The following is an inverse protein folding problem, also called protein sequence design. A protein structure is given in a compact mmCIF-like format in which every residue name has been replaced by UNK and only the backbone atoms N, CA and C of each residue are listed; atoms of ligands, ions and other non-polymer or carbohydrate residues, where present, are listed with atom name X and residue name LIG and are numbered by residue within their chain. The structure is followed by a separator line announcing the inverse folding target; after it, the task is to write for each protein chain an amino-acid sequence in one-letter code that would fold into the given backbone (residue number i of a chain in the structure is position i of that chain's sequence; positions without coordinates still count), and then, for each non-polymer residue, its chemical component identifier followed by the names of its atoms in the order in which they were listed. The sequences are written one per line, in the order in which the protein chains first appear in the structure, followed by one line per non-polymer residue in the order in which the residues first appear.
data_IF_549943337527
#
_entry.id   IF_549943337527
#
_cell.length_a   1.000
_cell.length_b   1.000
_cell.length_c   1.000
_cell.angle_alpha   90.00
_cell.angle_beta   90.00
_cell.angle_gamma   90.00
#
_symmetry.space_group_name_H-M   'P 1'
#
loop_
_entity.id
_entity.type
_entity.pdbx_description
1 polymer ?
#
# COMPACT_ATOMS: atom_id res chain seq x y z
N UNK A 1 -6.57 -22.63 -3.87
CA UNK A 1 -7.06 -23.92 -2.53
C UNK A 1 -5.53 -24.52 -2.45
N UNK A 2 -5.54 -25.25 -1.32
CA UNK A 2 -4.11 -25.44 -0.83
C UNK A 2 -3.54 -26.67 -1.51
N UNK A 3 -2.25 -26.50 -2.07
CA UNK A 3 -1.61 -26.98 -2.61
C UNK A 3 -1.89 -28.86 -2.19
N UNK A 4 -1.48 -28.83 -0.69
CA UNK A 4 -1.87 -30.03 0.02
C UNK A 4 -2.78 -30.97 -0.17
N UNK A 5 -4.37 -30.07 -0.35
CA UNK A 5 -5.77 -29.99 0.03
C UNK A 5 -5.39 -30.87 -1.61
N UNK A 6 -5.25 -30.53 -3.06
CA UNK A 6 -5.36 -30.65 -4.33
C UNK A 6 -4.99 -31.90 -4.25
N UNK A 7 -3.73 -32.42 -3.54
CA UNK A 7 -2.74 -33.96 -3.49
C UNK A 7 -3.51 -34.59 -3.24
N UNK A 8 -3.99 -34.25 -1.91
CA UNK A 8 -5.33 -35.25 -0.88
C UNK A 8 -6.46 -36.06 -1.74
N UNK A 9 -6.93 -34.85 -2.69
CA UNK A 9 -8.21 -35.01 -3.41
C UNK A 9 -7.94 -36.06 -4.70
N UNK A 10 -6.71 -35.45 -5.31
CA UNK A 10 -6.29 -36.45 -6.43
C UNK A 10 -5.45 -37.72 -5.82
N UNK A 11 -5.24 -37.99 -4.70
CA UNK A 11 -4.83 -39.75 -4.29
C UNK A 11 -6.34 -39.63 -3.96
N UNK A 12 -6.81 -39.29 -2.91
CA UNK A 12 -8.55 -40.08 -2.78
C UNK A 12 -9.38 -40.49 -4.25
N UNK A 13 -9.11 -39.59 -5.33
CA UNK A 13 -9.92 -40.15 -6.57
C UNK A 13 -9.20 -41.38 -7.12
N UNK A 14 -7.60 -41.64 -6.85
CA UNK A 14 -7.18 -42.43 -7.96
C UNK A 14 -7.89 -43.79 -7.19
N UNK A 15 -6.97 -43.66 -5.52
CA UNK A 15 -7.96 -44.93 -5.07
C UNK A 15 -9.44 -45.05 -4.82
N UNK A 16 -10.06 -44.31 -4.74
CA UNK A 16 -11.66 -44.54 -5.57
C UNK A 16 -11.37 -45.38 -6.37
N UNK A 17 -11.14 -45.05 -7.59
CA UNK A 17 -10.96 -45.35 -9.10
C UNK A 17 -10.58 -46.82 -8.88
N UNK A 18 -9.46 -47.22 -8.19
CA UNK A 18 -8.45 -48.51 -8.22
C UNK A 18 -9.46 -49.18 -7.64
N UNK A 19 -10.91 -48.99 -6.53
CA UNK A 19 -11.20 -49.75 -5.91
C UNK A 19 -12.45 -49.79 -6.30
N UNK A 20 -12.64 -49.33 -8.06
CA UNK A 20 -13.90 -49.58 -8.61
C UNK A 20 -14.92 -49.10 -8.64
N UNK A 21 -14.72 -47.82 -7.68
CA UNK A 21 -15.77 -47.19 -7.01
C UNK A 21 -16.42 -47.70 -5.90
N UNK A 22 -16.07 -48.84 -5.41
CA UNK A 22 -17.11 -49.07 -4.72
C UNK A 22 -16.88 -49.64 -3.06
N UNK A 23 -17.82 -48.79 -2.56
CA UNK A 23 -17.54 -48.68 -0.97
C UNK A 23 -16.53 -49.77 0.01
N UNK A 24 -17.09 -50.84 0.10
CA UNK A 24 -16.90 -52.23 0.63
C UNK A 24 -15.63 -52.16 0.01
N UNK A 25 -15.12 -52.40 -1.06
CA UNK A 25 -13.66 -52.62 -1.90
C UNK A 25 -12.53 -51.21 -1.35
N UNK A 26 -13.48 -50.48 -1.01
CA UNK A 26 -12.15 -48.81 -1.01
C UNK A 26 -12.27 -49.09 0.70
N UNK A 27 -12.84 -49.38 1.56
CA UNK A 27 -12.61 -49.49 2.97
C UNK A 27 -12.10 -50.51 2.93
N UNK A 28 -11.99 -51.93 2.84
CA UNK A 28 -10.83 -52.68 2.53
C UNK A 28 -9.83 -52.84 2.26
N UNK A 29 -9.29 -52.21 1.34
CA UNK A 29 -8.18 -51.75 0.49
C UNK A 29 -7.32 -50.67 0.92
N UNK A 30 -8.15 -49.94 1.48
CA UNK A 30 -7.98 -48.50 1.65
C UNK A 30 -7.60 -48.43 3.51
N UNK A 31 -7.97 -49.08 4.24
CA UNK A 31 -7.92 -49.24 5.72
C UNK A 31 -7.06 -48.40 6.62
N UNK A 32 -5.41 -49.04 6.25
CA UNK A 32 -4.31 -48.05 6.48
C UNK A 32 -4.20 -46.80 5.99
N UNK A 33 -4.57 -46.69 4.85
CA UNK A 33 -4.37 -44.86 4.12
C UNK A 33 -5.20 -44.33 4.95
N UNK A 34 -6.82 -44.67 5.62
CA UNK A 34 -7.81 -43.92 6.07
C UNK A 34 -7.23 -43.50 7.92
N UNK A 35 -6.23 -44.47 8.26
CA UNK A 35 -5.91 -44.06 9.59
C UNK A 35 -4.94 -42.96 9.95
N UNK A 36 -4.39 -42.91 8.37
CA UNK A 36 -2.87 -41.96 8.42
C UNK A 36 -3.53 -40.51 9.58
N UNK A 37 -2.93 -39.73 10.03
CA UNK A 37 -3.05 -38.59 9.90
C UNK A 37 -2.60 -37.22 8.73
N UNK A 38 -4.01 -36.67 8.43
CA UNK A 38 -3.54 -35.55 7.49
C UNK A 38 -3.15 -34.45 8.45
N UNK A 39 -2.30 -34.18 7.76
CA UNK A 39 -1.90 -32.43 8.68
C UNK A 39 -2.03 -31.59 7.66
N UNK A 40 -3.40 -31.26 7.79
CA UNK A 40 -3.66 -29.22 7.09
C UNK A 40 -3.19 -28.52 7.33
N UNK A 41 -2.27 -27.82 6.15
CA UNK A 41 -1.83 -26.52 6.70
C UNK A 41 -2.65 -26.00 7.49
N UNK A 42 -2.16 -25.29 8.26
CA UNK A 42 -2.90 -23.97 9.04
C UNK A 42 -2.01 -22.67 8.40
N UNK A 43 -2.99 -21.37 7.96
CA UNK A 43 -2.48 -20.65 7.23
C UNK A 43 -1.47 -19.83 7.77
N UNK A 44 -0.80 -20.49 8.68
CA UNK A 44 0.18 -19.52 9.82
C UNK A 44 1.85 -19.71 8.73
N UNK A 45 2.26 -20.64 8.00
CA UNK A 45 3.45 -20.60 7.16
C UNK A 45 3.78 -20.07 5.94
N UNK A 46 3.45 -18.42 6.63
CA UNK A 46 3.93 -17.59 5.39
C UNK A 46 5.17 -17.45 5.22
N UNK A 47 5.63 -18.86 4.36
CA UNK A 47 6.80 -18.95 3.54
C UNK A 47 6.71 -19.33 1.62
N UNK A 48 5.74 -18.27 1.39
CA UNK A 48 6.05 -18.15 0.15
C UNK A 48 6.37 -17.75 -0.71
N UNK A 49 7.27 -18.53 -1.68
CA UNK A 49 7.83 -18.46 -2.90
C UNK A 49 6.93 -17.52 -3.86
N UNK A 50 6.52 -16.56 -3.86
CA UNK A 50 5.41 -15.59 -4.59
C UNK A 50 5.32 -16.36 -6.01
N UNK A 51 5.07 -17.18 -6.74
CA UNK A 51 4.44 -17.10 -8.15
C UNK A 51 3.45 -16.32 -8.40
N UNK A 52 4.06 -15.21 -9.20
CA UNK A 52 3.57 -14.41 -9.54
C UNK A 52 4.47 -13.42 -10.40
N UNK A 53 3.12 -11.91 -10.75
CA UNK A 53 4.21 -10.64 -11.51
C UNK A 53 5.20 -10.19 -9.82
N UNK A 54 6.22 -9.86 -10.15
CA UNK A 54 6.75 -8.65 -9.25
C UNK A 54 6.19 -7.92 -8.08
N UNK A 55 5.92 -7.99 -7.18
CA UNK A 55 5.52 -6.94 -6.65
C UNK A 55 6.48 -5.48 -7.10
N UNK A 56 6.17 -4.45 -7.50
CA UNK A 56 6.63 -3.31 -7.61
C UNK A 56 6.61 -2.64 -6.18
N UNK A 57 7.48 -1.96 -5.57
CA UNK A 57 7.79 -1.14 -4.62
C UNK A 57 6.71 0.08 -4.74
N UNK A 58 6.45 0.63 -3.41
CA UNK A 58 5.15 1.73 -3.53
C UNK A 58 5.51 2.76 -4.32
N UNK A 59 6.79 3.52 -3.73
CA UNK A 59 7.56 4.38 -4.64
C UNK A 59 7.48 4.49 -6.02
N UNK A 60 7.95 3.13 -6.99
CA UNK A 60 7.52 2.87 -7.84
C UNK A 60 6.53 2.82 -8.56
N UNK A 61 5.52 2.93 -8.11
CA UNK A 61 4.13 2.22 -8.30
C UNK A 61 3.88 3.45 -9.42
N UNK A 62 3.13 3.53 -10.23
CA UNK A 62 2.01 4.53 -10.86
C UNK A 62 1.03 4.92 -10.08
N UNK A 63 0.33 5.93 -9.92
CA UNK A 63 -0.67 6.44 -9.31
C UNK A 63 -1.80 5.90 -9.28
N UNK A 64 -2.14 5.25 -10.52
CA UNK A 64 -3.45 4.24 -10.13
C UNK A 64 -3.15 3.36 -9.41
N UNK A 65 -1.96 2.46 -9.50
CA UNK A 65 -1.15 1.71 -8.72
C UNK A 65 -1.18 1.38 -6.79
N UNK A 66 -0.79 3.07 -6.71
CA UNK A 66 -0.95 3.84 -5.43
C UNK A 66 -2.15 3.51 -4.86
N UNK A 67 -3.29 3.91 -5.39
CA UNK A 67 -4.53 4.27 -5.12
C UNK A 67 -5.02 3.34 -4.78
N UNK A 68 -4.37 1.93 -5.92
CA UNK A 68 -5.01 0.63 -5.68
C UNK A 68 -4.79 -0.09 -3.91
N UNK A 69 -3.54 -0.28 -3.93
CA UNK A 69 -2.41 -0.92 -2.85
C UNK A 69 -3.03 0.10 -1.30
N UNK A 70 -3.68 1.79 -1.43
CA UNK A 70 -4.10 2.65 -0.24
C UNK A 70 -5.28 2.00 0.10
N UNK A 71 -6.51 1.84 -1.16
CA UNK A 71 -7.94 1.57 -0.62
C UNK A 71 -8.52 0.83 0.54
N UNK A 72 -7.36 -0.19 0.66
CA UNK A 72 -7.70 -0.85 1.57
C UNK A 72 -7.86 0.17 3.29
N UNK A 73 -6.27 0.73 3.20
CA UNK A 73 -6.52 1.50 4.15
C UNK A 73 -7.49 2.97 4.57
N UNK A 74 -8.05 3.61 3.52
CA UNK A 74 -8.86 4.40 3.32
C UNK A 74 -10.43 3.79 3.37
N UNK A 75 -10.55 2.56 3.72
CA UNK A 75 -11.94 2.12 3.85
C UNK A 75 -12.07 1.61 5.13
N UNK A 76 -10.61 1.72 5.85
CA UNK A 76 -10.73 0.70 7.31
C UNK A 76 -11.03 2.35 8.34
N UNK A 77 -10.31 3.45 7.99
CA UNK A 77 -9.84 4.22 9.15
C UNK A 77 -10.86 5.32 8.54
N UNK A 78 -10.79 6.61 9.57
CA UNK A 78 -11.67 7.79 9.31
C UNK A 78 -10.56 8.63 8.92
N UNK A 79 -10.78 9.71 8.18
CA UNK A 79 -10.07 10.70 7.66
C UNK A 79 -9.01 11.28 8.76
N UNK A 80 -9.43 11.86 10.12
CA UNK A 80 -8.93 12.80 11.10
C UNK A 80 -7.59 11.28 11.59
N UNK A 81 -7.96 9.98 11.70
CA UNK A 81 -6.82 8.95 11.67
C UNK A 81 -6.40 9.49 10.97
N UNK A 82 -6.41 9.09 9.60
CA UNK A 82 -5.05 8.61 8.45
C UNK A 82 -4.51 10.26 8.49
N UNK A 83 -5.02 11.45 9.27
CA UNK A 83 -4.47 12.52 9.00
C UNK A 83 -3.43 12.75 10.01
N UNK A 84 -4.03 12.27 11.46
CA UNK A 84 -2.91 11.81 12.40
C UNK A 84 -1.90 10.96 11.85
N UNK A 85 -2.13 9.75 11.45
CA UNK A 85 -1.20 8.91 11.14
C UNK A 85 -0.06 9.30 10.36
N UNK A 86 -0.48 9.90 9.40
CA UNK A 86 0.56 10.68 8.35
C UNK A 86 1.38 11.62 8.61
N UNK A 87 0.63 12.53 9.79
CA UNK A 87 1.77 13.71 10.62
C UNK A 87 2.64 12.67 11.57
N UNK A 88 2.19 12.11 12.03
CA UNK A 88 3.03 10.85 13.22
C UNK A 88 4.13 10.36 12.76
N UNK A 89 3.71 9.74 11.28
CA UNK A 89 5.06 8.97 10.69
C UNK A 89 6.30 10.13 10.71
N UNK A 90 5.84 11.34 10.07
CA UNK A 90 6.97 12.48 9.80
C UNK A 90 8.05 12.67 10.94
N UNK A 91 7.71 12.64 12.55
CA UNK A 91 8.33 12.87 13.53
C UNK A 91 9.58 11.94 13.64
N UNK A 92 9.60 10.82 13.27
CA UNK A 92 10.52 10.14 13.96
C UNK A 92 11.59 9.97 12.48
N UNK A 93 11.15 10.79 11.58
CA UNK A 93 12.30 10.91 10.32
C UNK A 93 12.73 12.05 10.36
N UNK A 94 12.42 12.87 11.66
CA UNK A 94 13.06 14.20 12.12
C UNK A 94 12.42 15.50 11.60
N UNK A 95 11.62 15.13 10.24
CA UNK A 95 10.88 15.98 10.07
C UNK A 95 9.82 16.42 10.28
N UNK A 96 10.31 17.65 11.34
CA UNK A 96 8.91 18.45 12.49
C UNK A 96 8.22 19.10 11.64
N UNK A 97 9.12 19.91 10.96
CA UNK A 97 8.37 21.07 10.38
C UNK A 97 7.30 20.73 9.23
N UNK A 98 7.63 19.54 8.46
CA UNK A 98 6.38 18.88 8.14
C UNK A 98 5.00 18.63 8.28
N UNK A 99 5.46 17.94 9.38
CA UNK A 99 4.37 17.29 9.96
C UNK A 99 3.64 18.50 10.99
N UNK A 100 4.13 19.25 11.44
CA UNK A 100 3.53 20.78 11.63
C UNK A 100 2.63 21.30 10.78
N UNK A 101 3.66 22.12 9.35
CA UNK A 101 2.80 22.17 8.34
C UNK A 101 1.96 21.43 7.87
N UNK A 102 1.21 19.96 7.63
CA UNK A 102 0.63 19.08 7.47
C UNK A 102 -0.24 19.81 8.63
N UNK A 103 -0.41 19.52 9.65
CA UNK A 103 -1.23 19.70 10.71
C UNK A 103 -2.18 20.95 10.36
N UNK A 104 -1.08 21.94 10.62
CA UNK A 104 -2.06 22.93 9.88
C UNK A 104 -2.62 23.15 8.93
N UNK A 105 -1.50 23.04 7.61
CA UNK A 105 -3.20 22.97 6.26
C UNK A 105 -4.04 22.15 6.02
N UNK A 106 -4.03 21.05 7.15
CA UNK A 106 -5.84 20.66 6.92
C UNK A 106 -6.99 20.82 8.71
N UNK A 107 -6.52 21.62 9.06
CA UNK A 107 -7.40 22.79 10.11
C UNK A 107 -8.50 23.29 9.61
N UNK A 108 -8.44 23.59 8.31
CA UNK A 108 -9.39 23.90 7.57
C UNK A 108 -9.48 24.37 5.87
N UNK A 109 -10.58 24.26 5.11
CA UNK A 109 -10.64 23.91 4.06
C UNK A 109 -9.60 24.95 2.81
N UNK A 110 -9.25 26.19 3.79
CA UNK A 110 -8.93 26.98 2.63
C UNK A 110 -7.85 27.21 3.31
N UNK A 111 -7.06 26.88 4.52
CA UNK A 111 -5.83 27.00 5.16
C UNK A 111 -4.61 26.45 4.01
N UNK A 112 -4.82 25.45 3.16
CA UNK A 112 -3.56 25.10 2.44
C UNK A 112 -3.71 26.13 1.60
N UNK A 113 -4.82 26.48 0.78
CA UNK A 113 -4.52 27.58 -0.49
C UNK A 113 -4.28 28.72 0.53
N UNK A 114 -4.39 29.61 1.18
CA UNK A 114 -3.76 30.59 2.14
C UNK A 114 -2.37 30.23 2.83
N UNK A 115 -1.51 29.32 2.85
CA UNK A 115 -0.69 28.90 2.95
C UNK A 115 0.58 29.09 1.75
N UNK A 116 -0.35 28.29 0.55
CA UNK A 116 0.68 28.60 -0.80
C UNK A 116 0.68 29.78 -1.31
N UNK A 117 -0.64 30.74 -1.25
CA UNK A 117 -0.93 31.76 -1.53
C UNK A 117 0.21 33.01 -1.08
N UNK A 118 0.15 32.74 0.64
CA UNK A 118 1.11 33.58 1.45
C UNK A 118 3.04 33.69 0.58
N UNK A 119 3.07 32.18 0.54
CA UNK A 119 4.66 31.76 -0.32
C UNK A 119 4.49 32.40 -1.66
N UNK A 120 4.09 32.16 -2.23
CA UNK A 120 3.74 32.67 -3.95
C UNK A 120 4.27 34.24 -3.62
N UNK A 121 3.22 35.17 -2.55
CA UNK A 121 3.13 35.79 -2.75
C UNK A 121 5.14 36.96 -2.34
N UNK A 122 4.80 36.28 -1.18
CA UNK A 122 6.56 36.46 -1.14
C UNK A 122 7.88 36.34 -1.60
N UNK A 123 7.58 35.26 -2.60
CA UNK A 123 8.50 35.26 -3.66
C UNK A 123 8.61 35.92 -4.42
N UNK A 124 7.74 36.73 -4.96
CA UNK A 124 6.94 37.42 -5.99
C UNK A 124 8.12 39.06 -5.56
N UNK A 125 8.18 39.23 -4.55
CA UNK A 125 8.42 40.36 -3.62
C UNK A 125 10.26 40.30 -3.88
N UNK A 126 11.08 39.62 -4.23
CA UNK A 126 12.19 39.22 -4.06
C UNK A 126 12.90 39.96 -5.91
N UNK A 127 12.19 40.08 -6.49
CA UNK A 127 11.86 40.89 -7.88
C UNK A 127 11.72 42.38 -7.76
N UNK A 128 11.91 42.68 -7.24
CA UNK A 128 11.87 44.30 -6.71
C UNK A 128 12.66 44.66 -8.31
N UNK A 129 12.31 45.74 -9.23
CA UNK A 129 12.79 45.94 -10.33
C UNK A 129 14.46 47.18 -9.26
N UNK A 130 15.30 46.76 -10.28
CA UNK A 130 17.01 47.13 -9.81
C UNK A 130 16.51 48.86 -9.90
N UNK A 131 16.96 50.14 -9.26
CA UNK A 131 16.79 51.22 -9.41
C UNK A 131 17.55 51.46 -10.27
N UNK A 132 17.40 52.49 -11.12
CA UNK A 132 17.77 53.13 -12.69
C UNK A 132 18.88 53.45 -11.92
N UNK A 133 20.22 53.11 -12.19
CA UNK A 133 21.18 53.55 -12.57
C UNK A 133 20.94 54.99 -13.17
N UNK A 134 21.66 56.07 -12.23
CA UNK A 134 22.05 57.53 -12.62
C UNK A 134 22.55 58.24 -14.03
N UNK A 135 23.22 57.23 -14.51
CA UNK A 135 23.53 57.07 -16.18
C UNK A 135 22.86 57.37 -17.04
N UNK A 136 21.64 56.45 -16.94
CA UNK A 136 20.54 56.28 -17.63
C UNK A 136 19.48 57.37 -17.93
N UNK A 137 19.37 58.95 -16.66
CA UNK A 137 18.80 59.16 -16.42
C UNK A 137 18.86 60.84 -17.06
N UNK A 138 19.74 61.15 -17.44
CA UNK A 138 20.61 62.02 -17.96
C UNK A 138 20.08 61.99 -19.85
N UNK A 139 19.37 61.86 -20.66
CA UNK A 139 19.58 61.77 -21.94
C UNK A 139 18.13 62.59 -22.49
N UNK A 140 17.45 63.07 -21.73
CA UNK A 140 16.72 64.25 -22.23
C UNK A 140 16.65 65.47 -21.41
N UNK A 141 17.31 66.37 -22.41
CA UNK A 141 17.69 67.78 -21.50
C UNK A 141 18.08 68.46 -23.06
#
# INVERSE_FOLDING_TARGET
MNAKVLNFTTVLEKKWSESKRTYDRFIEKNSEWLKKNVILPTDNESSSKSVGRPKINFNECAERTKINKVKHLVKSYTSPELSFAASTKYQPSGKRCVSQLFKESVKSPNRAKKIMNSYTSTCVEDEKPIPYRIDEASVNG
#
